data_IF_703393664133
#
_entry.id   IF_703393664133
#
_cell.length_a   1.000
_cell.length_b   1.000
_cell.length_c   1.000
_cell.angle_alpha   90.00
_cell.angle_beta   90.00
_cell.angle_gamma   90.00
#
_symmetry.space_group_name_H-M   'P 1'
#
loop_
_entity.id
_entity.type
_entity.pdbx_description
1 polymer ?
#
# COMPACT_ATOMS: atom_id res chain seq x y z
N UNK A 1 -17.77 -5.23 7.50
CA UNK A 1 -18.91 -5.22 6.18
C UNK A 1 -17.79 -4.35 5.49
N UNK A 2 -17.18 -4.43 4.07
CA UNK A 2 -16.12 -3.61 3.27
C UNK A 2 -16.56 -2.59 3.54
N UNK A 3 -15.66 -1.33 3.25
CA UNK A 3 -15.66 0.12 3.09
C UNK A 3 -16.70 0.62 1.79
N UNK A 4 -17.77 1.26 1.43
CA UNK A 4 -18.06 1.59 0.28
C UNK A 4 -17.79 3.15 -0.07
N UNK A 5 -18.35 2.86 -1.47
CA UNK A 5 -18.53 4.86 -2.16
C UNK A 5 -19.72 5.18 -1.27
N UNK A 6 -20.71 4.52 -0.65
CA UNK A 6 -21.16 5.72 0.44
C UNK A 6 -20.45 6.07 1.91
N UNK A 7 -19.73 4.95 2.15
CA UNK A 7 -19.03 5.38 3.38
C UNK A 7 -18.19 6.69 3.16
N UNK A 8 -17.43 6.51 1.84
CA UNK A 8 -16.91 8.02 2.13
C UNK A 8 -17.67 9.46 1.36
N UNK A 9 -18.88 8.85 1.01
CA UNK A 9 -19.81 9.93 0.51
C UNK A 9 -20.45 10.61 2.35
N UNK A 10 -20.35 10.03 3.35
CA UNK A 10 -20.70 10.42 4.38
C UNK A 10 -19.61 11.55 5.60
N UNK A 11 -18.06 11.24 4.97
CA UNK A 11 -16.94 11.45 5.39
C UNK A 11 -16.65 13.28 4.63
N UNK A 12 -17.02 13.32 3.23
CA UNK A 12 -17.11 14.70 2.39
C UNK A 12 -18.37 15.00 1.82
N UNK A 13 -18.53 16.02 1.76
CA UNK A 13 -19.72 16.31 0.90
C UNK A 13 -19.86 16.01 -0.75
N UNK A 14 -20.88 15.85 -0.84
CA UNK A 14 -20.84 15.47 -2.31
C UNK A 14 -20.52 16.03 -3.39
N UNK A 15 -20.53 17.19 -3.69
CA UNK A 15 -19.92 17.88 -4.40
C UNK A 15 -18.53 18.01 -4.41
N UNK A 16 -17.75 17.69 -3.21
CA UNK A 16 -16.20 17.83 -3.39
C UNK A 16 -15.66 16.10 -3.92
N UNK A 17 -16.53 14.93 -3.46
CA UNK A 17 -16.12 13.89 -3.86
C UNK A 17 -16.46 13.78 -5.45
N UNK A 18 -17.82 14.54 -5.92
CA UNK A 18 -17.78 14.74 -7.43
C UNK A 18 -16.15 15.54 -8.07
N UNK A 19 -16.00 16.66 -7.49
CA UNK A 19 -14.97 17.42 -8.25
C UNK A 19 -13.45 16.41 -7.82
N UNK A 20 -13.29 15.78 -6.86
CA UNK A 20 -11.74 14.94 -6.36
C UNK A 20 -11.65 13.86 -7.14
N UNK A 21 -13.05 12.81 -8.19
CA UNK A 21 -13.37 12.13 -8.72
C UNK A 21 -13.05 12.50 -10.57
N UNK A 22 -13.02 14.32 -10.97
CA UNK A 22 -13.92 14.19 -11.97
C UNK A 22 -14.72 14.00 -12.10
N UNK A 23 -15.96 13.56 -11.21
CA UNK A 23 -17.41 13.11 -11.78
C UNK A 23 -17.38 11.51 -12.09
N UNK A 24 -16.18 10.93 -11.79
CA UNK A 24 -15.74 9.63 -12.62
C UNK A 24 -15.98 8.46 -11.29
N UNK A 25 -16.96 7.85 -11.26
CA UNK A 25 -17.43 7.06 -9.73
C UNK A 25 -16.30 5.58 -10.34
N UNK A 26 -15.81 5.39 -10.94
CA UNK A 26 -14.76 4.58 -11.01
C UNK A 26 -13.39 4.83 -10.42
N UNK A 27 -12.95 5.85 -10.52
CA UNK A 27 -12.06 6.94 -9.49
C UNK A 27 -12.24 6.30 -7.83
N UNK A 28 -13.09 6.66 -7.97
CA UNK A 28 -13.74 6.27 -6.46
C UNK A 28 -13.44 5.80 -5.65
N UNK A 29 -13.64 3.44 -6.52
CA UNK A 29 -13.93 2.92 -6.25
C UNK A 29 -12.62 1.99 -6.25
N UNK A 30 -11.75 2.90 -7.51
CA UNK A 30 -10.75 2.10 -7.12
C UNK A 30 -9.14 3.15 -6.25
N UNK A 31 -9.96 4.10 -5.65
CA UNK A 31 -8.97 4.80 -4.58
C UNK A 31 -9.67 3.60 -3.19
N UNK A 32 -10.59 3.46 -3.29
CA UNK A 32 -11.12 2.70 -2.06
C UNK A 32 -10.11 0.93 -2.28
N UNK A 33 -10.29 0.34 -3.70
CA UNK A 33 -9.22 -0.61 -3.30
C UNK A 33 -7.82 -0.69 -3.18
N UNK A 34 -7.09 0.17 -3.69
CA UNK A 34 -5.98 0.86 -3.50
C UNK A 34 -5.80 0.81 -1.81
N UNK A 35 -6.71 1.75 -1.21
CA UNK A 35 -6.84 1.84 0.46
C UNK A 35 -7.08 0.64 0.84
N UNK A 36 -7.41 -0.49 0.49
CA UNK A 36 -7.57 -1.63 1.03
C UNK A 36 -6.21 -2.44 1.07
N UNK A 37 -6.05 -2.35 -0.30
CA UNK A 37 -4.34 -3.29 -0.27
C UNK A 37 -3.46 -2.53 0.68
N UNK A 38 -2.99 -1.26 0.36
CA UNK A 38 -2.28 -0.29 1.39
C UNK A 38 -2.43 -0.86 2.56
N UNK A 39 -3.73 -1.02 3.05
CA UNK A 39 -3.70 -1.29 4.99
C UNK A 39 -3.78 -2.62 5.02
N UNK A 40 -3.68 -3.65 4.35
CA UNK A 40 -3.98 -5.19 4.16
C UNK A 40 -1.89 -5.35 4.41
N UNK A 41 -1.51 -4.80 3.66
CA UNK A 41 0.05 -4.89 3.16
C UNK A 41 0.80 -3.99 4.74
N UNK A 42 0.45 -3.15 5.09
CA UNK A 42 0.63 -2.37 6.60
C UNK A 42 0.42 -3.26 7.42
N UNK A 43 -0.09 -3.72 7.80
CA UNK A 43 -0.89 -4.60 8.93
C UNK A 43 -0.16 -6.00 8.47
N UNK A 44 -0.25 -7.28 7.95
CA UNK A 44 0.80 -8.02 7.17
C UNK A 44 2.09 -7.76 7.84
N UNK A 45 2.74 -6.53 7.20
CA UNK A 45 4.12 -6.43 7.55
C UNK A 45 4.57 -6.37 8.82
N UNK A 46 3.35 -5.85 9.62
CA UNK A 46 3.37 -6.09 11.34
C UNK A 46 2.75 -7.41 12.12
N UNK A 47 2.82 -8.38 10.81
CA UNK A 47 2.75 -9.79 11.38
C UNK A 47 1.08 -9.84 12.09
N UNK A 48 0.21 -8.47 11.85
CA UNK A 48 -1.00 -8.90 11.94
C UNK A 48 -2.40 -9.41 11.36
N UNK A 49 -3.42 -9.40 11.54
CA UNK A 49 -4.38 -9.86 10.75
C UNK A 49 -5.15 -8.82 10.72
N UNK A 50 -5.70 -8.44 9.33
CA UNK A 50 -6.24 -7.22 8.87
C UNK A 50 -8.02 -7.51 8.81
N UNK A 51 -8.86 -7.08 9.45
CA UNK A 51 -10.19 -7.36 9.37
C UNK A 51 -10.70 -6.47 9.10
N UNK A 52 -11.18 -6.58 8.28
CA UNK A 52 -12.25 -5.35 7.50
C UNK A 52 -13.51 -4.81 7.85
N UNK A 53 -13.62 -5.68 9.12
CA UNK A 53 -15.54 -5.66 9.29
C UNK A 53 -14.89 -4.60 10.84
N UNK A 54 -13.63 -4.68 11.28
CA UNK A 54 -13.68 -3.75 12.66
C UNK A 54 -13.37 -2.03 12.57
N UNK A 55 -14.32 -1.71 13.35
CA UNK A 55 -14.68 0.10 13.27
C UNK A 55 -13.46 0.79 12.95
N UNK A 56 -11.97 0.53 13.38
CA UNK A 56 -11.07 1.43 13.08
C UNK A 56 -10.41 1.18 12.10
N UNK A 57 -10.22 -0.31 11.33
CA UNK A 57 -9.68 -0.72 9.81
C UNK A 57 -10.61 -0.25 9.03
N UNK A 58 -12.37 0.19 9.07
CA UNK A 58 -12.51 0.63 8.07
C UNK A 58 -12.09 2.05 7.94
N UNK A 59 -11.91 2.83 9.28
CA UNK A 59 -11.66 4.08 9.24
C UNK A 59 -10.32 4.44 9.05
N UNK A 60 -8.95 3.47 8.90
CA UNK A 60 -8.28 3.65 8.37
C UNK A 60 -8.42 3.64 6.90
N UNK A 61 -8.87 2.31 6.11
CA UNK A 61 -9.48 2.54 4.62
C UNK A 61 -9.90 4.10 4.36
N UNK A 62 -10.85 4.41 4.93
CA UNK A 62 -11.73 5.62 4.57
C UNK A 62 -10.25 6.44 4.26
N UNK A 63 -9.74 7.11 5.20
CA UNK A 63 -8.51 8.10 5.25
C UNK A 63 -7.46 8.01 4.25
N UNK A 64 -7.52 6.80 4.29
CA UNK A 64 -6.37 6.40 3.00
C UNK A 64 -6.94 6.11 1.61
N UNK A 65 -8.50 5.98 1.48
CA UNK A 65 -8.72 5.91 -0.02
C UNK A 65 -9.06 7.81 -0.53
N UNK A 66 -9.78 8.69 0.78
CA UNK A 66 -9.40 10.24 0.66
C UNK A 66 -7.99 10.47 0.23
N UNK A 67 -7.13 9.75 0.70
CA UNK A 67 -5.20 10.75 0.06
C UNK A 67 -5.32 10.19 -1.12
N UNK A 68 -6.09 8.68 -1.93
CA UNK A 68 -5.89 8.68 -2.86
C UNK A 68 -6.65 9.49 -3.77
N UNK A 69 -7.73 9.76 -3.41
CA UNK A 69 -8.42 10.90 -4.19
C UNK A 69 -8.16 12.51 -3.90
N UNK A 70 -7.79 13.09 -3.02
CA UNK A 70 -6.89 14.20 -2.86
C UNK A 70 -5.37 14.38 -3.29
N UNK A 71 -4.99 13.12 -3.79
CA UNK A 71 -3.27 12.99 -4.22
C UNK A 71 -4.45 12.93 -5.82
N UNK A 72 -4.93 11.87 -6.25
CA UNK A 72 -5.67 12.08 -7.55
C UNK A 72 -6.10 13.69 -8.25
N UNK A 73 -6.66 14.23 -7.38
CA UNK A 73 -7.26 16.37 -7.77
C UNK A 73 -5.87 16.45 -7.49
N UNK A 74 -4.40 16.42 -7.49
CA UNK A 74 -3.19 16.86 -7.11
C UNK A 74 -3.39 17.85 -5.36
N UNK A 75 -3.97 17.57 -5.10
CA UNK A 75 -3.99 18.28 -3.92
C UNK A 75 -3.10 17.64 -2.70
N UNK A 76 -2.16 17.78 -3.07
CA UNK A 76 -0.78 17.29 -2.06
C UNK A 76 -0.83 17.51 -0.59
N UNK A 77 -0.90 18.85 -0.09
CA UNK A 77 -1.65 19.11 1.01
C UNK A 77 -2.35 18.27 2.24
N UNK A 78 -3.35 18.49 1.50
CA UNK A 78 -4.60 17.67 1.93
C UNK A 78 -4.30 16.14 2.26
N UNK A 79 -4.05 15.30 1.34
CA UNK A 79 -3.47 14.18 0.81
C UNK A 79 -2.60 13.92 1.77
N UNK A 80 -1.39 14.60 2.72
CA UNK A 80 -0.82 14.54 3.46
C UNK A 80 -1.42 14.22 4.57
N UNK A 81 -2.00 14.96 4.79
CA UNK A 81 -2.84 15.34 6.62
C UNK A 81 -3.58 13.85 6.33
N UNK A 82 -4.54 13.97 5.37
CA UNK A 82 -4.96 12.21 5.51
C UNK A 82 -4.11 10.90 5.48
N UNK A 83 -3.15 11.15 4.43
CA UNK A 83 -1.91 9.78 4.69
C UNK A 83 -1.11 9.71 6.68
N UNK A 84 -1.26 11.09 7.44
CA UNK A 84 -1.19 11.23 8.40
C UNK A 84 -2.24 10.65 9.30
N UNK A 85 -3.13 11.03 9.43
CA UNK A 85 -4.41 10.49 9.97
C UNK A 85 -4.16 9.20 9.93
N UNK A 86 -4.16 8.27 9.06
CA UNK A 86 -4.54 7.10 8.42
C UNK A 86 -3.46 6.48 9.05
N UNK A 87 -2.02 6.45 8.84
CA UNK A 87 -0.93 6.06 9.58
C UNK A 87 -1.42 6.39 11.63
N UNK A 88 -1.64 7.28 11.99
CA UNK A 88 -1.99 7.39 13.64
C UNK A 88 -2.81 6.29 13.70
N UNK A 89 -3.69 5.90 13.14
CA UNK A 89 -4.87 5.17 13.26
C UNK A 89 -3.87 3.80 13.46
N UNK A 90 -2.82 3.12 11.87
CA UNK A 90 -2.55 2.01 11.86
C UNK A 90 -1.85 2.08 13.46
N UNK A 91 -0.86 3.02 13.75
CA UNK A 91 0.19 2.89 14.62
C UNK A 91 -0.15 2.75 16.16
N UNK A 92 -1.60 3.68 16.67
CA UNK A 92 -2.52 2.74 17.55
C UNK A 92 -3.07 1.61 17.68
N UNK A 93 -3.43 0.84 16.18
CA UNK A 93 -4.14 -0.08 16.20
C UNK A 93 -3.27 -1.35 16.10
N UNK A 94 -1.80 -1.12 15.72
CA UNK A 94 -1.26 -2.43 15.56
C UNK A 94 0.15 -2.26 16.22
N UNK A 95 0.66 -1.13 16.35
CA UNK A 95 1.81 -0.27 16.91
C UNK A 95 2.50 -0.56 16.39
N UNK A 96 3.77 0.47 16.09
CA UNK A 96 4.81 1.20 15.48
C UNK A 96 5.63 0.35 13.84
N UNK A 97 5.60 -1.22 14.32
CA UNK A 97 5.83 -2.09 13.19
C UNK A 97 5.33 -1.99 12.00
N UNK A 98 3.74 -1.31 11.81
CA UNK A 98 3.28 -0.80 10.71
C UNK A 98 4.08 0.39 9.77
N UNK A 99 4.55 1.12 10.37
CA UNK A 99 5.29 2.21 9.93
C UNK A 99 6.90 1.79 9.77
N UNK A 100 7.42 0.75 9.88
CA UNK A 100 8.73 -0.06 9.44
C UNK A 100 8.66 -0.03 7.86
N UNK A 101 7.75 0.46 7.11
CA UNK A 101 8.42 -0.03 6.14
C UNK A 101 9.63 0.95 5.33
N UNK A 102 10.46 1.69 6.06
CA UNK A 102 11.34 1.34 6.15
C UNK A 102 12.75 0.71 6.38
N UNK A 103 13.45 -0.24 5.48
CA UNK A 103 14.22 -1.21 5.94
C UNK A 103 14.63 -1.33 6.67
N UNK A 104 14.50 -2.74 8.10
CA UNK A 104 15.32 -3.29 8.65
C UNK A 104 16.34 -3.61 8.11
N UNK A 105 17.40 -2.52 7.63
CA UNK A 105 18.43 -2.88 7.47
C UNK A 105 19.68 -3.71 8.52
N UNK A 106 19.11 -4.50 9.54
CA UNK A 106 19.29 -5.67 10.52
C UNK A 106 19.46 -6.93 10.57
N UNK A 107 18.65 -7.49 8.95
CA UNK A 107 19.14 -8.78 8.81
C UNK A 107 20.17 -8.95 7.87
N UNK A 108 21.29 -9.30 8.42
CA UNK A 108 22.06 -10.03 7.08
C UNK A 108 21.36 -11.01 6.20
N UNK A 109 20.86 -10.44 5.50
CA UNK A 109 20.32 -11.07 3.93
C UNK A 109 21.49 -11.65 3.31
N UNK A 110 21.93 -13.08 3.97
CA UNK A 110 22.93 -13.91 3.28
C UNK A 110 22.81 -13.83 1.69
N UNK A 111 23.64 -12.99 1.22
CA UNK A 111 23.03 -13.06 -0.56
C UNK A 111 22.93 -14.68 -1.25
N UNK A 112 21.91 -15.34 -1.58
CA UNK A 112 21.15 -16.37 -2.50
C UNK A 112 22.39 -16.52 -3.06
N UNK A 113 23.05 -17.35 -3.64
CA UNK A 113 24.19 -17.35 -4.57
C UNK A 113 23.01 -17.69 -5.86
N UNK A 114 23.19 -16.50 -7.06
CA UNK A 114 22.69 -16.51 -8.37
C UNK A 114 23.77 -18.15 -9.30
N UNK A 115 23.41 -19.04 -9.04
CA UNK A 115 23.89 -20.05 -10.51
C UNK A 115 25.02 -20.48 -9.99
N UNK A 116 25.13 -21.81 -9.95
CA UNK A 116 26.50 -22.13 -10.11
C UNK A 116 26.79 -22.73 -11.58
N UNK A 117 27.64 -21.30 -11.74
CA UNK A 117 27.99 -22.28 -13.73
C UNK A 117 29.22 -23.53 -13.32
N UNK A 118 28.72 -24.62 -13.92
CA UNK A 118 29.66 -25.64 -13.48
C UNK A 118 30.87 -25.52 -14.86
N UNK A 119 31.98 -25.46 -14.56
CA UNK A 119 32.40 -25.42 -16.03
C UNK A 119 33.06 -26.68 -16.57
N UNK A 120 32.39 -26.08 -17.70
CA UNK A 120 32.45 -27.40 -18.82
C UNK A 120 33.87 -28.02 -18.97
N UNK A 121 33.75 -29.29 -19.16
CA UNK A 121 34.65 -30.16 -19.56
C UNK A 121 35.50 -29.92 -20.78
N UNK A 122 37.23 -29.11 -20.91
CA UNK A 122 37.60 -28.88 -21.66
C UNK A 122 37.27 -29.18 -23.40
N UNK A 123 36.78 -29.07 -23.95
CA UNK A 123 37.22 -29.30 -25.41
C UNK A 123 38.70 -28.84 -26.23
N UNK A 124 39.72 -29.35 -25.97
CA UNK A 124 40.77 -28.86 -27.05
C UNK A 124 40.56 -29.45 -28.78
N UNK A 125 39.78 -28.45 -29.07
CA UNK A 125 40.30 -28.83 -30.81
C UNK A 125 41.13 -27.32 -30.91
N UNK A 126 41.85 -27.68 -31.55
CA UNK A 126 43.22 -26.50 -32.37
C UNK A 126 44.39 -27.86 -32.79
N UNK A 127 44.07 -28.34 -34.29
CA UNK A 127 44.92 -29.14 -35.10
C UNK A 127 44.49 -30.31 -36.06
N UNK A 128 43.68 -29.68 -37.31
CA UNK A 128 44.58 -29.10 -38.22
C UNK A 128 43.28 -28.38 -39.48
N UNK A 129 44.01 -27.67 -40.57
CA UNK A 129 45.54 -27.63 -40.91
C UNK A 129 45.83 -25.98 -41.28
#
# INVERSE_FOLDING_TARGET
MSVTVEDLRSEIKEYNLKVLADGDSTVIQRSIEKAVIWAKAKVTAASGIFDEDTEINRLIVIKRALYELYSYAENESVANDKKEDAMELLRAAYGDSVDAAGYQSNSEKSPIPAGFVKPGAGRTNTEWP
#
